data_IF_741966125852
#
_entry.id   IF_741966125852
#
_cell.length_a   1.000
_cell.length_b   1.000
_cell.length_c   1.000
_cell.angle_alpha   90.00
_cell.angle_beta   90.00
_cell.angle_gamma   90.00
#
_symmetry.space_group_name_H-M   'P 1'
#
loop_
_entity.id
_entity.type
_entity.pdbx_description
1 polymer ?
#
# COMPACT_ATOMS: atom_id res chain seq x y z
N UNK A 1 8.62 14.16 -1.05
CA UNK A 1 8.81 13.45 0.72
C UNK A 1 7.61 12.49 0.38
N UNK A 2 7.97 11.03 0.13
CA UNK A 2 7.03 9.89 0.27
C UNK A 2 5.90 10.47 1.84
N UNK A 3 4.92 10.44 2.01
CA UNK A 3 4.07 10.23 2.99
C UNK A 3 4.20 8.65 4.06
N UNK A 4 4.83 7.56 3.68
CA UNK A 4 4.92 6.68 3.69
C UNK A 4 5.84 6.29 4.88
N UNK A 5 7.03 6.91 4.55
CA UNK A 5 8.35 6.45 4.26
C UNK A 5 8.61 5.09 3.75
N UNK A 6 8.41 4.93 3.09
CA UNK A 6 8.30 2.92 2.79
C UNK A 6 8.10 2.11 2.79
N UNK A 7 7.25 2.37 4.52
CA UNK A 7 6.70 1.47 5.34
C UNK A 7 5.74 0.61 5.69
N UNK A 8 5.03 1.20 4.64
CA UNK A 8 3.05 0.78 4.33
C UNK A 8 2.81 1.25 3.01
N UNK A 9 1.67 -0.01 2.80
CA UNK A 9 0.89 -0.16 1.97
C UNK A 9 -0.31 -0.27 2.12
N UNK A 10 -1.54 0.46 1.21
CA UNK A 10 -2.73 -0.36 1.25
C UNK A 10 -3.10 -1.46 0.28
N UNK A 11 -3.44 -2.60 1.28
CA UNK A 11 -3.94 -3.43 0.47
C UNK A 11 -5.29 -4.35 0.13
N UNK A 12 -5.97 -3.94 -1.06
CA UNK A 12 -7.29 -4.29 -1.32
C UNK A 12 -7.86 -5.79 -0.83
N UNK A 13 -8.74 -5.67 -0.40
CA UNK A 13 -9.33 -7.18 -0.02
C UNK A 13 -10.23 -7.79 -1.16
N UNK A 14 -9.90 -8.89 -0.60
CA UNK A 14 -10.24 -9.57 -2.13
C UNK A 14 -12.24 -9.25 -2.62
N UNK A 15 -12.69 -8.70 -1.58
CA UNK A 15 -13.77 -8.74 -1.91
C UNK A 15 -13.79 -7.30 -2.64
N UNK A 16 -12.52 -6.55 -2.71
CA UNK A 16 -12.62 -5.46 -3.96
C UNK A 16 -13.29 -4.28 -3.55
N UNK A 17 -14.30 -4.17 -1.93
CA UNK A 17 -14.64 -3.18 -1.56
C UNK A 17 -14.14 -2.28 -0.73
N UNK A 18 -12.74 -2.44 -0.20
CA UNK A 18 -11.91 -1.64 1.17
C UNK A 18 -10.54 -2.22 0.83
N UNK A 19 -9.68 -1.58 1.29
CA UNK A 19 -8.08 -1.59 1.27
C UNK A 19 -8.10 -1.47 2.52
N UNK A 20 -6.54 -2.23 3.28
CA UNK A 20 -6.72 -2.23 4.42
C UNK A 20 -4.88 -1.68 4.52
N UNK A 21 -4.03 -0.42 5.44
CA UNK A 21 -2.95 -0.23 5.91
C UNK A 21 -2.27 -1.66 6.19
N UNK A 22 -1.40 -1.69 5.53
CA UNK A 22 -0.30 -3.08 5.94
C UNK A 22 0.87 -2.45 5.65
N UNK A 23 1.51 -3.17 6.94
CA UNK A 23 3.03 -3.22 6.87
C UNK A 23 3.73 -3.43 5.94
N UNK A 24 4.69 -2.96 5.33
CA UNK A 24 5.60 -3.69 3.97
C UNK A 24 7.01 -3.49 4.52
N UNK A 25 8.12 -4.35 4.18
CA UNK A 25 9.49 -4.51 4.31
C UNK A 25 9.34 -3.64 2.18
N UNK A 26 10.41 -3.06 1.97
CA UNK A 26 11.08 -2.79 0.60
C UNK A 26 12.30 -2.95 1.05
N UNK A 27 12.79 -3.33 0.04
CA UNK A 27 14.57 -4.15 -0.45
C UNK A 27 14.54 -2.59 -1.25
N UNK A 28 15.41 -3.47 -2.38
CA UNK A 28 15.64 -2.50 -3.67
C UNK A 28 14.91 -1.71 -4.34
N UNK A 29 15.20 -0.32 -4.32
CA UNK A 29 13.75 0.11 -5.08
C UNK A 29 14.63 1.21 -6.66
N UNK A 30 13.78 0.83 -7.36
CA UNK A 30 14.25 1.70 -8.82
C UNK A 30 12.90 2.32 -8.71
N UNK A 31 13.51 3.61 -10.25
CA UNK A 31 12.15 4.56 -10.23
C UNK A 31 10.82 3.75 -11.44
N UNK A 32 11.61 2.30 -11.52
CA UNK A 32 10.27 1.80 -12.35
C UNK A 32 9.77 0.55 -11.73
N UNK A 33 10.30 0.10 -10.43
CA UNK A 33 9.84 -1.17 -9.63
C UNK A 33 10.21 -1.21 -8.27
N UNK A 34 9.84 -1.35 -7.61
CA UNK A 34 10.44 -1.37 -5.97
C UNK A 34 10.37 -3.27 -5.39
N UNK A 35 11.23 -3.70 -4.80
CA UNK A 35 11.35 -4.99 -4.59
C UNK A 35 10.50 -5.10 -3.12
N UNK A 36 9.77 -5.93 -2.97
CA UNK A 36 8.97 -6.18 -1.86
C UNK A 36 9.60 -7.54 -0.98
N UNK A 37 10.31 -7.46 0.22
CA UNK A 37 10.61 -8.25 0.81
C UNK A 37 9.69 -9.14 1.70
N UNK A 38 8.54 -8.15 2.43
CA UNK A 38 7.67 -8.48 3.18
C UNK A 38 6.44 -7.99 3.10
N UNK A 39 5.15 -8.36 3.93
CA UNK A 39 3.66 -7.73 4.10
C UNK A 39 2.59 -8.13 2.62
N UNK A 40 3.55 -8.53 1.55
CA UNK A 40 2.52 -8.97 0.25
C UNK A 40 2.86 -10.47 -0.06
N UNK A 41 1.40 -10.96 -0.37
CA UNK A 41 1.43 -12.31 -0.89
C UNK A 41 1.21 -11.82 -2.48
N UNK A 42 1.73 -13.00 -3.42
CA UNK A 42 1.46 -12.74 -4.92
C UNK A 42 0.10 -13.15 -5.09
N UNK A 43 -0.92 -11.99 -5.80
CA UNK A 43 -2.05 -12.07 -6.31
C UNK A 43 -2.94 -10.71 -5.51
N UNK A 44 -2.16 -10.40 -4.47
CA UNK A 44 -2.93 -9.04 -3.94
C UNK A 44 -3.01 -7.72 -4.27
N UNK A 45 -3.79 -7.32 -4.43
CA UNK A 45 -3.80 -6.11 -5.03
C UNK A 45 -3.60 -4.71 -3.96
N UNK A 46 -2.68 -3.49 -4.92
CA UNK A 46 -2.40 -2.61 -3.56
C UNK A 46 -2.50 -1.44 -4.61
N UNK A 47 -2.79 -0.54 -3.61
CA UNK A 47 -3.43 1.18 -4.15
C UNK A 47 -1.87 1.99 -4.54
N UNK A 48 -1.42 2.21 -5.55
CA UNK A 48 -0.10 2.96 -6.15
C UNK A 48 -0.28 4.43 -6.26
N UNK A 49 -1.42 4.97 -5.98
CA UNK A 49 -2.21 6.02 -6.77
C UNK A 49 -1.85 6.76 -5.15
N UNK A 50 -1.61 8.37 -5.30
CA UNK A 50 -1.42 9.23 -4.56
C UNK A 50 -2.03 9.03 -3.28
N UNK A 51 -1.58 9.21 -2.33
CA UNK A 51 -2.68 8.67 -1.05
C UNK A 51 -2.62 10.45 -0.22
N UNK A 52 -2.47 11.45 -1.07
CA UNK A 52 -2.84 12.54 -0.60
C UNK A 52 -4.24 13.08 -0.42
N UNK A 53 -5.29 12.41 -0.46
CA UNK A 53 -6.56 12.42 0.08
C UNK A 53 -6.92 11.70 1.55
N UNK A 54 -5.75 11.08 1.48
CA UNK A 54 -6.00 10.28 3.00
C UNK A 54 -5.23 10.71 4.04
N UNK A 55 -5.88 11.33 4.94
CA UNK A 55 -5.09 11.51 6.31
C UNK A 55 -4.20 11.09 6.86
N UNK A 56 -3.31 11.04 7.91
CA UNK A 56 -2.04 9.98 7.83
C UNK A 56 -2.96 8.99 9.20
N UNK A 57 -3.87 9.17 9.58
CA UNK A 57 -4.63 8.17 10.31
C UNK A 57 -6.18 7.44 9.74
N UNK A 58 -5.94 6.92 8.46
CA UNK A 58 -6.68 6.02 7.95
C UNK A 58 -6.32 4.92 7.72
N UNK A 59 -6.90 3.58 8.63
CA UNK A 59 -6.41 2.25 8.66
C UNK A 59 -6.81 1.63 7.63
N UNK A 60 -8.59 2.03 7.07
CA UNK A 60 -9.11 1.44 6.14
C UNK A 60 -9.68 2.23 5.07
N UNK A 61 -9.67 1.73 3.88
CA UNK A 61 -10.07 2.99 2.76
C UNK A 61 -11.09 1.79 2.35
N UNK A 62 -12.48 2.98 2.26
CA UNK A 62 -13.68 2.07 1.18
C UNK A 62 -13.88 2.37 0.10
N UNK A 63 -13.46 1.36 -0.90
CA UNK A 63 -13.57 1.59 -2.48
C UNK A 63 -14.79 1.99 -2.76
N UNK A 64 -15.42 2.94 -3.11
CA UNK A 64 -16.82 2.54 -3.85
C UNK A 64 -16.72 3.51 -5.24
#
# INVERSE_FOLDING_TARGET
>A
YQKSGGRWVYVVDNSGEFAVKRKINLGRQNPEVFEVLFGLQPGEHVITSSYDNYGDNIDKLVLK
#
